data_IF_182150825403
#
_entry.id   IF_182150825403
#
_cell.length_a   1.000
_cell.length_b   1.000
_cell.length_c   1.000
_cell.angle_alpha   90.00
_cell.angle_beta   90.00
_cell.angle_gamma   90.00
#
_symmetry.space_group_name_H-M   'P 1'
#
loop_
_entity.id
_entity.type
_entity.pdbx_description
1 polymer ?
#
# COMPACT_ATOMS: atom_id res chain seq x y z
N UNK A 1 31.29 5.64 -10.68
CA UNK A 1 30.58 4.16 -9.69
C UNK A 1 29.48 3.96 -10.74
N UNK A 2 29.38 2.59 -10.36
CA UNK A 2 28.15 1.47 -11.02
C UNK A 2 26.93 1.56 -10.02
N UNK A 3 26.02 1.56 -10.54
CA UNK A 3 24.46 1.19 -9.41
C UNK A 3 24.67 -0.24 -9.04
N UNK A 4 24.59 -0.49 -7.58
CA UNK A 4 24.24 -2.18 -7.16
C UNK A 4 23.52 -2.62 -7.90
N UNK A 5 23.31 -3.54 -8.96
CA UNK A 5 22.73 -4.49 -9.44
C UNK A 5 21.77 -5.47 -8.61
N UNK A 6 20.81 -4.78 -8.01
CA UNK A 6 19.53 -5.92 -7.18
C UNK A 6 18.60 -5.98 -8.38
N UNK A 7 18.14 -5.38 -9.20
CA UNK A 7 16.80 -5.46 -9.58
C UNK A 7 16.92 -5.91 -11.18
N UNK A 8 16.12 -7.30 -11.90
CA UNK A 8 15.90 -7.60 -13.05
C UNK A 8 15.26 -6.35 -13.76
N UNK A 9 15.65 -5.65 -14.89
CA UNK A 9 15.42 -4.56 -15.33
C UNK A 9 15.00 -4.99 -17.08
N UNK A 10 13.34 -4.19 -17.47
CA UNK A 10 13.30 -4.82 -18.48
C UNK A 10 13.87 -3.90 -19.48
N UNK A 11 13.93 -3.86 -20.46
CA UNK A 11 14.67 -2.56 -21.60
C UNK A 11 14.31 -2.20 -22.15
N UNK A 12 13.21 -0.91 -21.16
CA UNK A 12 12.13 0.15 -21.64
C UNK A 12 12.88 1.55 -20.23
N UNK A 13 13.02 2.37 -21.01
CA UNK A 13 13.59 3.76 -20.18
C UNK A 13 12.05 4.63 -20.44
N UNK A 14 10.78 4.67 -19.26
CA UNK A 14 10.13 5.66 -19.34
C UNK A 14 10.56 7.29 -18.99
N UNK A 15 10.33 7.82 -20.01
CA UNK A 15 10.45 9.42 -19.71
C UNK A 15 9.80 10.50 -19.33
N UNK A 16 8.67 10.06 -19.63
CA UNK A 16 6.97 10.89 -19.03
C UNK A 16 5.85 9.94 -19.11
N UNK A 17 5.29 11.05 -18.14
CA UNK A 17 3.98 10.28 -17.81
C UNK A 17 3.18 11.14 -18.27
N UNK A 18 1.59 10.98 -18.19
CA UNK A 18 0.44 11.59 -18.06
C UNK A 18 -0.63 10.78 -18.15
N UNK A 19 -1.77 10.71 -16.97
CA UNK A 19 -2.68 10.11 -16.50
C UNK A 19 -2.80 8.31 -16.16
N UNK A 20 -3.09 7.67 -16.87
CA UNK A 20 -2.85 6.18 -16.84
C UNK A 20 -1.46 5.71 -17.40
N UNK A 21 -1.01 6.69 -18.28
CA UNK A 21 0.10 6.35 -19.10
C UNK A 21 1.22 6.61 -19.39
N UNK A 22 2.63 5.72 -19.65
CA UNK A 22 3.91 5.95 -19.88
C UNK A 22 3.92 6.36 -20.86
N UNK A 23 5.42 7.02 -21.49
CA UNK A 23 5.74 6.86 -22.47
C UNK A 23 7.33 7.12 -22.42
N UNK A 24 8.07 6.05 -23.25
CA UNK A 24 9.62 5.76 -23.31
C UNK A 24 10.32 6.66 -24.28
N UNK A 25 11.39 6.68 -24.08
CA UNK A 25 12.18 7.25 -25.16
C UNK A 25 12.49 7.29 -26.57
N UNK A 26 11.35 6.33 -27.35
CA UNK A 26 11.23 6.05 -28.51
C UNK A 26 9.80 7.13 -28.59
N UNK A 27 9.25 7.27 -27.77
CA UNK A 27 7.62 7.69 -27.44
C UNK A 27 6.86 6.92 -27.47
N UNK A 28 7.02 5.68 -27.26
CA UNK A 28 6.13 4.49 -26.84
C UNK A 28 5.28 4.64 -25.96
N UNK A 29 4.07 4.87 -25.98
CA UNK A 29 2.79 4.37 -25.17
C UNK A 29 2.86 3.53 -24.82
N UNK A 30 2.74 3.47 -23.09
CA UNK A 30 2.12 2.30 -22.53
C UNK A 30 1.01 2.50 -21.41
N UNK A 31 0.22 1.79 -21.31
CA UNK A 31 -1.02 1.94 -20.41
C UNK A 31 -0.25 1.46 -19.19
N UNK A 32 -0.70 1.98 -18.44
CA UNK A 32 -0.17 1.71 -16.64
C UNK A 32 -1.26 0.96 -15.78
N UNK A 33 -0.93 -0.26 -15.66
CA UNK A 33 -1.85 -0.96 -15.16
C UNK A 33 -0.97 -1.13 -13.31
N UNK A 34 -0.05 -1.15 -13.27
CA UNK A 34 0.55 -1.25 -12.20
C UNK A 34 0.88 -0.01 -11.21
N UNK A 35 1.23 1.23 -11.67
CA UNK A 35 1.44 2.37 -10.83
C UNK A 35 2.77 2.37 -10.23
N UNK A 36 3.60 1.62 -10.51
CA UNK A 36 4.78 1.83 -9.95
C UNK A 36 4.92 0.58 -8.52
N UNK A 37 4.28 -0.65 -8.44
CA UNK A 37 3.59 -1.24 -7.23
C UNK A 37 2.37 -0.36 -6.37
N UNK A 38 1.90 -0.18 -7.06
CA UNK A 38 0.24 0.95 -6.48
C UNK A 38 0.93 2.11 -6.03
N UNK A 39 1.97 2.84 -6.54
CA UNK A 39 2.23 3.99 -6.05
C UNK A 39 1.14 5.20 -6.70
N UNK A 40 1.70 5.10 -7.77
CA UNK A 40 0.18 6.20 -8.44
C UNK A 40 -1.12 5.97 -8.26
N UNK A 41 -1.41 6.95 -7.48
CA UNK A 41 -2.67 6.84 -6.92
C UNK A 41 -3.87 7.97 -7.88
N UNK A 42 -2.89 8.95 -8.53
CA UNK A 42 -4.46 9.99 -9.13
C UNK A 42 -3.27 10.16 -10.58
N UNK A 43 -3.14 9.42 -11.07
CA UNK A 43 -2.48 9.36 -12.72
C UNK A 43 -0.65 9.89 -12.47
N UNK A 44 -0.08 9.58 -13.20
CA UNK A 44 1.19 10.69 -13.98
C UNK A 44 1.10 11.78 -14.08
N UNK A 45 1.81 12.53 -13.87
CA UNK A 45 1.66 13.98 -13.79
C UNK A 45 0.62 14.81 -13.81
N UNK A 46 -0.43 14.57 -13.00
CA UNK A 46 -1.50 15.44 -12.91
C UNK A 46 -1.22 16.90 -12.67
N UNK A 47 -2.12 17.74 -13.11
CA UNK A 47 -1.65 19.15 -13.12
C UNK A 47 -1.60 19.85 -12.10
N UNK A 48 -2.72 19.60 -10.92
CA UNK A 48 -2.74 19.90 -9.74
C UNK A 48 -1.80 19.79 -8.90
N UNK A 49 -1.66 18.60 -8.66
CA UNK A 49 -0.05 17.88 -8.40
C UNK A 49 0.92 18.54 -8.41
N UNK A 50 1.18 18.40 -10.34
CA UNK A 50 2.39 19.26 -10.42
C UNK A 50 2.69 20.85 -9.85
N UNK A 51 1.71 21.79 -10.26
CA UNK A 51 1.46 23.12 -9.59
C UNK A 51 1.48 23.26 -7.93
N UNK A 52 1.20 21.90 -7.58
CA UNK A 52 1.51 22.58 -6.07
C UNK A 52 2.78 22.24 -5.51
N UNK A 53 3.11 20.84 -6.11
CA UNK A 53 4.62 21.06 -5.88
C UNK A 53 5.98 21.75 -6.41
N UNK A 54 5.69 22.27 -7.55
CA UNK A 54 6.23 23.46 -8.53
C UNK A 54 6.41 25.06 -7.64
N UNK A 55 5.19 25.57 -7.04
CA UNK A 55 5.04 26.77 -6.22
C UNK A 55 5.57 25.47 -4.68
N UNK A 56 5.26 24.90 -4.01
CA UNK A 56 6.03 24.35 -2.43
C UNK A 56 7.67 24.77 -2.57
N UNK A 57 8.19 24.15 -3.90
CA UNK A 57 9.63 24.02 -4.15
C UNK A 57 10.28 25.55 -4.30
N UNK A 58 9.29 26.24 -5.24
CA UNK A 58 9.86 28.08 -4.80
C UNK A 58 10.02 28.63 -4.02
N UNK A 59 9.17 28.14 -3.06
CA UNK A 59 8.82 28.75 -1.71
C UNK A 59 10.07 28.58 -0.64
N UNK A 60 9.49 27.33 -0.72
CA UNK A 60 10.37 26.40 0.63
C UNK A 60 10.16 24.85 0.79
N UNK A 61 11.19 24.00 0.00
CA UNK A 61 11.05 22.67 0.02
C UNK A 61 11.09 22.16 1.10
N UNK A 62 11.98 22.70 2.42
CA UNK A 62 12.17 21.79 3.71
C UNK A 62 12.71 22.67 4.87
N UNK A 63 12.09 22.56 5.61
CA UNK A 63 12.78 22.90 6.87
C UNK A 63 12.94 21.59 8.38
N UNK A 64 13.61 21.88 9.40
CA UNK A 64 13.31 20.63 10.29
C UNK A 64 12.26 21.00 11.41
N UNK A 65 11.66 19.62 11.71
CA UNK A 65 11.20 19.51 12.59
C UNK A 65 10.91 20.28 13.98
N UNK A 66 11.95 21.04 14.27
CA UNK A 66 11.97 21.27 15.27
C UNK A 66 11.81 22.71 15.45
N UNK A 67 11.10 23.15 14.37
CA UNK A 67 9.93 24.86 14.01
C UNK A 67 8.45 24.39 13.64
N UNK A 68 7.38 24.80 13.90
CA UNK A 68 6.43 24.80 13.16
C UNK A 68 6.21 24.83 11.88
N UNK A 69 5.26 23.87 11.49
CA UNK A 69 4.98 23.73 10.21
C UNK A 69 3.39 23.38 10.04
N UNK A 70 2.69 24.35 9.45
CA UNK A 70 1.12 24.53 9.46
C UNK A 70 0.71 23.86 8.21
N UNK A 71 1.46 23.43 7.82
CA UNK A 71 1.28 22.32 6.45
C UNK A 71 0.75 21.02 6.97
N UNK A 72 1.86 20.40 7.91
CA UNK A 72 1.57 19.03 8.55
C UNK A 72 0.44 19.21 9.31
N UNK A 73 -0.10 20.17 10.17
CA UNK A 73 -1.23 20.59 10.72
C UNK A 73 -2.78 20.04 9.72
N UNK A 74 -2.47 21.24 8.77
CA UNK A 74 -3.38 20.87 7.82
C UNK A 74 -3.43 19.20 7.23
N UNK A 75 -2.61 18.58 7.00
CA UNK A 75 -2.61 17.32 5.93
C UNK A 75 -3.40 16.27 7.29
N UNK A 76 -2.73 16.85 8.76
CA UNK A 76 -3.35 15.69 9.46
C UNK A 76 -4.72 15.84 9.68
N UNK A 77 -5.20 17.07 9.55
CA UNK A 77 -6.56 17.33 9.83
C UNK A 77 -7.24 17.16 8.99
N UNK A 78 -6.73 17.05 7.64
CA UNK A 78 -7.80 16.87 6.03
C UNK A 78 -7.62 15.08 5.59
N UNK A 79 -6.48 14.76 6.15
CA UNK A 79 -6.38 13.16 6.06
C UNK A 79 -7.51 12.58 7.56
N UNK A 80 -7.02 12.99 8.15
CA UNK A 80 -8.64 12.62 9.64
C UNK A 80 -9.72 12.78 8.90
N UNK A 81 -10.09 13.77 8.50
CA UNK A 81 -11.67 13.87 7.60
C UNK A 81 -11.59 12.97 6.41
N UNK A 82 -10.92 12.69 5.64
CA UNK A 82 -11.17 12.04 4.54
C UNK A 82 -11.29 10.53 5.12
N UNK A 83 -10.65 10.05 5.87
CA UNK A 83 -10.68 8.62 6.27
C UNK A 83 -11.35 8.55 7.50
N UNK A 84 -12.23 9.15 7.99
CA UNK A 84 -13.20 9.13 9.43
C UNK A 84 -12.27 8.65 10.99
N UNK A 85 -11.34 9.36 10.56
CA UNK A 85 -9.82 9.06 12.27
C UNK A 85 -9.93 10.26 12.56
N UNK A 86 -10.54 11.58 12.76
CA UNK A 86 -10.19 12.74 13.24
C UNK A 86 -9.57 12.55 14.66
N UNK A 87 -10.23 11.94 15.19
CA UNK A 87 -9.93 11.80 16.80
C UNK A 87 -8.18 10.99 17.00
N UNK A 88 -7.53 10.60 15.64
CA UNK A 88 -6.46 9.79 15.36
C UNK A 88 -5.34 10.99 15.85
N UNK A 89 -4.01 10.92 16.29
CA UNK A 89 -2.84 12.04 16.02
C UNK A 89 -2.12 11.18 14.63
N UNK A 90 -1.55 11.82 14.06
CA UNK A 90 -0.48 11.28 12.65
C UNK A 90 1.03 11.49 13.52
N UNK A 91 1.57 10.80 12.65
CA UNK A 91 3.21 11.29 12.40
C UNK A 91 3.50 10.85 10.93
N UNK A 92 4.42 11.65 10.62
CA UNK A 92 4.88 11.64 9.31
C UNK A 92 6.31 10.98 9.18
N UNK A 93 6.65 10.10 8.16
CA UNK A 93 7.73 9.71 7.96
C UNK A 93 8.40 9.76 6.08
N UNK A 94 9.00 8.67 5.84
CA UNK A 94 9.47 8.76 4.49
C UNK A 94 8.97 7.67 3.60
N UNK A 95 8.56 6.89 3.99
CA UNK A 95 8.55 5.23 3.57
C UNK A 95 7.54 4.29 4.12
N UNK A 96 6.65 3.24 3.63
CA UNK A 96 6.39 2.28 4.18
C UNK A 96 6.71 1.54 5.31
N UNK A 97 7.93 1.57 4.99
CA UNK A 97 8.93 0.55 5.85
C UNK A 97 9.04 1.51 7.59
N UNK A 98 9.32 2.76 6.91
CA UNK A 98 9.71 3.12 8.30
C UNK A 98 8.46 4.00 8.88
N UNK A 99 6.94 3.93 8.50
CA UNK A 99 5.66 3.76 8.79
C UNK A 99 5.45 2.14 9.89
N UNK A 100 5.75 1.16 9.39
CA UNK A 100 5.83 0.18 10.30
C UNK A 100 7.08 -0.03 11.02
N UNK A 101 8.33 0.81 10.83
CA UNK A 101 8.97 0.59 11.91
C UNK A 101 8.52 1.75 13.50
N UNK A 102 8.11 2.49 12.52
CA UNK A 102 7.51 3.75 13.84
C UNK A 102 6.27 2.53 14.57
N UNK A 103 5.38 1.84 13.67
CA UNK A 103 4.06 1.70 14.43
C UNK A 103 4.42 0.22 15.39
N UNK A 104 5.50 -0.59 15.03
CA UNK A 104 5.67 -1.34 16.02
C UNK A 104 6.97 -1.01 17.27
N UNK A 105 7.28 -0.01 17.00
CA UNK A 105 7.95 0.55 18.07
C UNK A 105 7.08 1.96 18.83
N UNK A 106 6.10 2.46 18.75
CA UNK A 106 5.07 2.63 19.57
C UNK A 106 4.35 1.49 19.66
N UNK A 107 3.82 0.84 19.28
CA UNK A 107 2.85 -0.30 20.15
C UNK A 107 3.72 -1.15 21.31
N UNK A 108 5.15 -1.53 20.88
CA UNK A 108 6.10 -1.45 22.52
C UNK A 108 6.79 -0.91 22.64
N UNK A 109 6.60 0.89 22.88
CA UNK A 109 6.59 1.36 24.15
C UNK A 109 5.21 1.28 24.92
N UNK A 110 4.38 1.23 24.24
CA UNK A 110 3.05 1.64 24.99
C UNK A 110 2.55 0.15 25.97
N UNK A 111 3.04 -0.72 25.27
CA UNK A 111 2.78 -2.02 26.28
C UNK A 111 4.04 -2.68 27.12
N UNK A 112 5.16 -2.27 27.10
CA UNK A 112 6.28 -2.73 27.32
C UNK A 112 6.94 -4.55 26.83
N UNK A 113 6.25 -4.90 26.12
CA UNK A 113 6.33 -6.21 25.28
C UNK A 113 7.11 -5.84 23.90
N UNK A 114 7.56 -6.84 23.89
CA UNK A 114 8.58 -6.95 22.03
C UNK A 114 8.23 -7.55 21.21
N UNK A 115 6.98 -8.95 21.27
CA UNK A 115 6.63 -9.64 20.32
C UNK A 115 5.77 -8.76 19.36
N UNK A 116 5.84 -9.52 18.23
CA UNK A 116 4.74 -9.11 16.61
C UNK A 116 4.64 -10.16 16.29
N UNK A 117 3.17 -10.72 16.09
CA UNK A 117 2.40 -11.47 15.46
C UNK A 117 2.22 -10.42 13.90
N UNK A 118 2.25 -11.51 13.06
CA UNK A 118 2.34 -11.40 11.49
C UNK A 118 1.98 -12.31 10.99
N UNK A 119 1.45 -12.52 9.38
CA UNK A 119 1.09 -13.20 8.73
C UNK A 119 1.69 -14.07 7.65
N UNK A 120 1.71 -15.30 7.35
CA UNK A 120 1.77 -16.24 6.51
C UNK A 120 1.95 -15.40 4.89
N UNK A 121 3.11 -15.37 4.10
CA UNK A 121 3.39 -14.56 3.00
C UNK A 121 3.05 -12.79 2.90
N UNK A 122 3.42 -12.53 4.55
CA UNK A 122 3.33 -11.04 4.65
C UNK A 122 4.29 -10.13 4.13
N UNK A 123 4.16 -8.48 3.75
CA UNK A 123 5.39 -7.97 3.22
C UNK A 123 5.17 -6.52 4.01
N UNK A 124 5.70 -6.54 4.83
CA UNK A 124 5.68 -4.76 5.81
C UNK A 124 6.75 -4.22 5.49
N UNK A 125 7.92 -4.04 4.92
CA UNK A 125 8.85 -3.60 4.55
C UNK A 125 10.75 -4.16 4.36
N UNK A 126 11.62 -3.26 3.80
CA UNK A 126 13.09 -3.73 3.60
C UNK A 126 13.96 -3.07 5.06
N UNK A 127 13.73 -2.43 5.91
CA UNK A 127 13.83 -2.06 7.32
C UNK A 127 13.79 -3.58 8.51
N UNK A 128 14.80 -2.75 9.60
CA UNK A 128 15.52 -4.44 10.27
C UNK A 128 13.92 -5.21 10.72
N UNK A 129 12.85 -4.49 11.37
CA UNK A 129 11.81 -4.90 11.61
C UNK A 129 10.51 -4.86 10.82
N UNK A 130 10.52 -4.46 10.16
CA UNK A 130 9.96 -4.16 8.99
C UNK A 130 10.17 -5.76 8.00
N UNK A 131 11.55 -5.93 7.90
CA UNK A 131 11.80 -7.22 6.89
C UNK A 131 11.67 -7.99 8.24
N UNK A 132 12.22 -8.48 8.92
CA UNK A 132 11.99 -9.29 10.45
C UNK A 132 10.45 -9.46 10.32
N UNK A 133 9.27 -8.99 10.22
CA UNK A 133 7.87 -8.85 10.07
C UNK A 133 7.33 -9.65 8.32
N UNK A 134 8.38 -9.29 7.17
CA UNK A 134 7.86 -9.98 6.28
C UNK A 134 8.43 -11.12 5.79
N UNK A 135 7.03 -11.97 5.39
CA UNK A 135 7.83 -13.67 5.37
C UNK A 135 8.16 -13.84 4.01
N UNK A 136 9.39 -13.92 3.89
CA UNK A 136 9.96 -13.97 2.50
C UNK A 136 12.06 -13.88 3.40
N UNK A 137 12.20 -15.66 3.70
CA UNK A 137 13.73 -16.29 4.12
C UNK A 137 14.60 -15.36 3.11
N UNK A 138 14.24 -14.61 1.60
CA UNK A 138 15.31 -14.60 0.76
C UNK A 138 15.75 -13.21 1.05
N UNK A 139 15.31 -12.75 1.98
CA UNK A 139 15.35 -11.24 2.19
C UNK A 139 15.81 -10.28 3.35
N UNK A 140 15.47 -11.51 4.39
CA UNK A 140 15.69 -11.51 5.74
C UNK A 140 17.34 -11.86 5.70
N UNK A 141 18.12 -10.98 6.19
CA UNK A 141 19.74 -10.87 6.51
C UNK A 141 19.76 -11.56 7.67
N UNK A 142 21.31 -12.45 7.89
CA UNK A 142 21.23 -12.56 8.79
C UNK A 142 21.06 -11.99 10.56
N UNK A 143 21.81 -10.21 10.25
CA UNK A 143 21.14 -9.68 11.12
C UNK A 143 19.56 -9.05 11.38
N UNK A 144 18.74 -9.29 10.70
CA UNK A 144 17.50 -9.27 10.36
C UNK A 144 16.85 -9.92 11.30
N UNK A 145 17.43 -11.50 11.25
CA UNK A 145 17.16 -12.70 12.13
C UNK A 145 16.24 -11.37 13.63
N UNK A 146 14.95 -12.55 14.10
CA UNK A 146 14.78 -12.54 15.30
C UNK A 146 13.87 -13.14 15.90
N UNK A 147 13.74 -13.72 17.25
CA UNK A 147 12.88 -14.20 17.89
C UNK A 147 11.35 -13.51 18.33
N UNK A 148 11.27 -12.54 18.04
CA UNK A 148 10.50 -11.38 18.33
C UNK A 148 9.19 -11.26 17.75
N UNK A 149 9.50 -11.95 16.25
CA UNK A 149 8.32 -11.83 15.26
C UNK A 149 8.33 -13.47 15.16
N UNK A 150 6.69 -13.72 15.31
CA UNK A 150 5.84 -15.11 15.11
C UNK A 150 5.03 -14.70 13.91
N UNK A 151 4.60 -15.68 13.45
CA UNK A 151 4.14 -16.03 12.53
C UNK A 151 2.62 -16.91 12.29
N UNK A 152 1.33 -16.40 11.79
CA UNK A 152 0.29 -17.45 11.81
C UNK A 152 -0.27 -17.07 10.18
N UNK A 153 -1.43 -18.65 10.06
CA UNK A 153 -1.96 -18.35 8.96
C UNK A 153 -2.54 -17.31 8.66
N UNK A 154 -3.19 -16.94 7.49
CA UNK A 154 -3.99 -15.48 7.18
C UNK A 154 -5.32 -16.32 7.25
N UNK A 155 -6.52 -15.20 7.88
CA UNK A 155 -7.41 -16.39 8.01
C UNK A 155 -8.04 -17.69 9.27
N UNK A 156 -7.05 -17.56 9.87
CA UNK A 156 -7.19 -18.50 10.98
C UNK A 156 -7.21 -18.06 12.37
N UNK A 157 -8.06 -17.25 12.84
CA UNK A 157 -8.58 -17.15 14.24
C UNK A 157 -7.65 -17.93 15.36
N UNK A 158 -8.19 -19.33 15.10
CA UNK A 158 -7.39 -20.37 16.33
C UNK A 158 -6.18 -20.48 16.63
N UNK A 159 -5.18 -20.15 15.51
CA UNK A 159 -3.87 -20.29 15.72
C UNK A 159 -3.45 -18.59 15.79
N UNK A 160 -4.11 -17.65 15.39
CA UNK A 160 -3.82 -16.51 16.38
C UNK A 160 -4.29 -16.29 17.79
N UNK A 161 -5.20 -16.78 18.14
CA UNK A 161 -5.65 -16.78 19.63
C UNK A 161 -4.55 -18.06 20.39
N UNK A 162 -4.05 -19.24 19.93
CA UNK A 162 -3.24 -19.56 20.79
C UNK A 162 -2.04 -19.18 20.66
N UNK A 163 -1.33 -17.91 19.63
CA UNK A 163 -0.14 -17.60 19.64
C UNK A 163 -0.57 -16.50 21.15
N UNK A 164 -1.29 -15.65 21.13
CA UNK A 164 -1.55 -14.60 22.06
C UNK A 164 -1.47 -15.30 23.38
N UNK A 165 -2.35 -16.13 23.59
CA UNK A 165 -2.34 -16.72 24.70
C UNK A 165 -0.61 -17.28 25.13
N UNK A 166 0.05 -17.27 24.40
CA UNK A 166 1.47 -17.89 24.96
C UNK A 166 2.14 -16.03 25.37
N UNK A 167 1.57 -14.81 25.46
CA UNK A 167 1.74 -13.80 25.87
C UNK A 167 3.16 -13.08 24.95
N UNK A 168 3.47 -11.91 25.92
CA UNK A 168 4.73 -11.49 25.64
C UNK A 168 4.39 -10.41 23.90
N UNK A 169 3.18 -10.60 23.67
CA UNK A 169 2.87 -9.65 22.05
C UNK A 169 2.65 -8.62 22.63
N UNK A 170 3.61 -7.22 21.85
CA UNK A 170 2.91 -5.90 21.71
C UNK A 170 2.16 -5.22 20.63
N UNK A 171 2.34 -6.18 19.40
CA UNK A 171 1.30 -6.03 17.99
C UNK A 171 0.35 -7.10 17.37
N UNK A 172 -0.06 -6.96 16.72
CA UNK A 172 -0.52 -8.01 15.55
C UNK A 172 -0.75 -7.01 14.40
N UNK A 173 0.23 -7.49 13.60
CA UNK A 173 0.54 -6.58 12.68
C UNK A 173 0.15 -7.42 10.56
N UNK A 174 -1.12 -6.88 10.26
CA UNK A 174 -1.80 -7.16 9.20
C UNK A 174 -1.58 -6.32 8.30
N UNK A 175 -1.73 -6.83 6.70
CA UNK A 175 -2.60 -6.09 5.77
C UNK A 175 -3.34 -5.60 5.23
N UNK A 176 -4.18 -4.62 5.37
CA UNK A 176 -5.41 -4.57 4.69
C UNK A 176 -6.01 -5.43 3.60
N UNK A 177 -5.18 -5.65 2.79
CA UNK A 177 -5.20 -7.26 1.28
C UNK A 177 -3.50 -7.43 1.41
N UNK A 178 -3.25 -8.63 1.45
CA UNK A 178 -1.58 -8.49 0.95
C UNK A 178 -1.02 -8.87 -0.56
N UNK A 179 -0.88 -7.34 -0.41
CA UNK A 179 -0.29 -7.04 -2.05
C UNK A 179 0.75 -8.10 -2.89
N UNK A 180 1.49 -8.34 -2.12
CA UNK A 180 2.88 -8.83 -2.68
C UNK A 180 2.34 -10.85 -2.57
N UNK A 181 1.75 -11.01 -1.46
CA UNK A 181 1.01 -12.69 -1.48
C UNK A 181 0.44 -13.05 -2.93
N UNK A 182 0.13 -11.93 -4.03
CA UNK A 182 -1.16 -12.20 -4.68
C UNK A 182 -2.67 -11.71 -4.46
N UNK A 183 -2.62 -10.28 -4.16
CA UNK A 183 -3.71 -9.77 -3.39
C UNK A 183 -4.22 -10.98 -2.69
N UNK A 184 -4.24 -11.78 -1.16
CA UNK A 184 -4.72 -12.86 -0.94
C UNK A 184 -5.91 -11.59 0.27
N UNK A 185 -6.73 -12.02 0.33
CA UNK A 185 -7.93 -11.40 1.64
C UNK A 185 -8.28 -12.06 2.00
N UNK A 186 -7.71 -10.89 4.15
CA UNK A 186 -8.38 -11.41 4.94
C UNK A 186 -9.67 -11.30 4.42
N UNK A 187 -10.93 -11.92 4.83
CA UNK A 187 -11.79 -12.04 5.53
C UNK A 187 -12.71 -10.82 6.32
N UNK A 188 -13.55 -10.29 6.39
CA UNK A 188 -14.52 -9.30 7.13
C UNK A 188 -14.57 -9.99 8.19
N UNK A 189 -14.82 -10.96 8.84
CA UNK A 189 -14.96 -12.09 9.59
C UNK A 189 -13.57 -12.19 10.69
N UNK A 190 -12.65 -12.45 9.55
CA UNK A 190 -11.06 -12.78 10.48
C UNK A 190 -10.70 -11.25 11.30
N UNK A 191 -10.90 -10.24 10.39
CA UNK A 191 -10.64 -8.81 10.77
C UNK A 191 -11.29 -8.55 11.61
N UNK A 192 -12.77 -8.87 12.21
CA UNK A 192 -13.47 -8.58 13.17
C UNK A 192 -13.07 -9.72 14.18
N UNK A 193 -12.93 -10.67 14.19
CA UNK A 193 -12.35 -11.49 15.11
C UNK A 193 -11.43 -11.15 15.85
N UNK A 194 -10.07 -10.27 14.63
CA UNK A 194 -8.85 -10.29 15.29
C UNK A 194 -8.72 -8.71 16.08
N UNK A 195 -9.60 -8.27 15.89
CA UNK A 195 -10.30 -7.22 16.52
C UNK A 195 -10.40 -7.33 18.07
N UNK A 196 -11.46 -8.43 18.07
CA UNK A 196 -11.84 -8.67 19.25
C UNK A 196 -10.42 -9.50 19.87
N UNK A 197 -9.70 -9.93 19.57
CA UNK A 197 -8.88 -11.28 20.18
C UNK A 197 -7.55 -9.95 20.88
N UNK A 198 -7.41 -9.14 19.74
CA UNK A 198 -6.21 -8.20 20.27
C UNK A 198 -6.74 -7.14 21.21
N UNK A 199 -8.22 -7.15 21.24
CA UNK A 199 -8.47 -5.97 23.01
C UNK A 199 -8.41 -6.85 23.65
N UNK A 200 -9.26 -8.46 23.76
CA UNK A 200 -9.56 -9.07 24.83
C UNK A 200 -7.69 -9.48 25.48
N UNK A 201 -6.64 -9.90 24.73
CA UNK A 201 -5.30 -9.83 24.86
C UNK A 201 -4.55 -8.69 25.61
N UNK A 202 -5.12 -7.45 25.23
CA UNK A 202 -4.55 -5.96 25.38
C UNK A 202 -3.67 -6.03 24.60
N UNK A 203 -3.34 -6.18 23.36
CA UNK A 203 -2.09 -6.02 22.35
C UNK A 203 -2.85 -5.29 21.29
N UNK A 204 -1.77 -4.20 20.57
CA UNK A 204 -2.23 -3.48 19.53
C UNK A 204 -2.13 -4.20 17.98
N UNK A 205 -3.38 -3.95 17.80
CA UNK A 205 -3.96 -3.64 16.09
C UNK A 205 -3.38 -3.11 15.27
N UNK A 206 -2.66 -2.98 14.26
CA UNK A 206 -1.81 -2.76 13.48
C UNK A 206 -2.12 -2.83 11.88
N UNK A 207 -2.82 -2.06 11.54
CA UNK A 207 -3.40 -1.88 9.99
C UNK A 207 -2.23 -1.86 8.96
N UNK A 208 -1.84 -2.80 8.02
CA UNK A 208 -0.81 -1.70 7.28
C UNK A 208 -1.45 -1.70 5.82
N UNK A 209 -1.79 -0.42 5.81
CA UNK A 209 -2.81 -0.43 4.43
C UNK A 209 -1.77 0.59 3.58
N UNK A 210 0.02 0.65 3.60
CA UNK A 210 0.60 0.89 2.73
C UNK A 210 -0.07 1.12 1.09
N UNK A 211 0.16 -0.30 0.78
CA UNK A 211 -0.81 -0.80 -0.64
C UNK A 211 -2.49 -0.81 -0.53
N UNK A 212 -3.08 -1.10 -0.02
CA UNK A 212 -4.53 -1.10 0.30
C UNK A 212 -5.25 0.17 0.84
N UNK A 213 -4.73 0.96 1.12
CA UNK A 213 -5.35 2.43 1.50
C UNK A 213 -5.09 3.41 -0.22
N UNK A 214 -5.53 4.61 0.93
CA UNK A 214 -5.92 5.81 0.03
C UNK A 214 -7.03 5.26 -1.22
N UNK A 215 -7.87 4.73 -1.00
CA UNK A 215 -9.66 4.27 -2.08
C UNK A 215 -8.99 3.30 -2.77
N UNK A 216 -7.76 2.74 -2.87
CA UNK A 216 -7.92 1.57 -3.50
C UNK A 216 -8.48 0.59 -3.93
N UNK A 217 -8.84 0.66 -2.31
CA UNK A 217 -10.22 -0.69 -2.87
C UNK A 217 -11.40 -0.39 -2.69
N UNK A 218 -11.96 0.99 -3.22
CA UNK A 218 -13.16 1.63 -3.34
C UNK A 218 -13.89 1.75 -1.76
N UNK A 219 -13.01 2.34 -0.63
CA UNK A 219 -12.95 2.70 0.57
C UNK A 219 -11.30 3.41 1.21
N UNK A 220 -11.31 4.20 1.71
CA UNK A 220 -10.49 5.18 2.05
C UNK A 220 -9.21 3.66 2.42
N UNK A 221 -9.50 3.36 3.09
CA UNK A 221 -8.59 2.16 4.25
C UNK A 221 -9.50 0.61 3.82
N UNK A 222 -9.04 -0.15 3.19
CA UNK A 222 -9.20 -1.75 2.70
C UNK A 222 -10.33 -2.21 4.50
N UNK A 223 -9.24 -2.15 5.40
CA UNK A 223 -10.46 -3.03 6.63
C UNK A 223 -11.52 -1.99 7.33
N UNK A 224 -12.25 -0.80 6.67
CA UNK A 224 -13.39 -0.12 6.27
C UNK A 224 -14.04 -1.32 6.20
N UNK A 225 -13.97 -2.07 4.96
CA UNK A 225 -15.15 -3.01 4.38
C UNK A 225 -15.29 -3.91 5.42
N UNK A 226 -14.39 -4.05 6.98
CA UNK A 226 -15.01 -5.24 7.93
C UNK A 226 -15.62 -4.74 8.73
N UNK A 227 -15.32 -3.10 9.04
CA UNK A 227 -15.74 -1.86 10.05
C UNK A 227 -15.47 -1.67 11.43
N UNK A 228 -14.04 -2.52 11.40
CA UNK A 228 -13.45 -2.25 12.53
C UNK A 228 -12.31 -1.24 12.43
N UNK A 229 -11.79 -0.70 13.73
CA UNK A 229 -11.25 0.34 13.98
C UNK A 229 -9.48 -0.28 14.61
N UNK A 230 -8.29 -0.43 14.19
CA UNK A 230 -7.14 -0.64 14.17
C UNK A 230 -6.57 0.48 15.30
N UNK A 231 -5.96 0.02 16.33
CA UNK A 231 -5.40 1.24 17.41
C UNK A 231 -4.13 1.75 16.36
N UNK A 232 -3.77 1.13 15.13
CA UNK A 232 -2.44 1.82 14.56
C UNK A 232 -2.82 1.39 13.31
N UNK A 233 -2.34 2.26 12.46
CA UNK A 233 -2.62 2.48 10.47
C UNK A 233 -1.45 2.72 10.01
N UNK A 234 -0.72 1.62 8.94
CA UNK A 234 0.39 2.47 8.82
C UNK A 234 -0.51 2.86 6.89
N UNK A 235 0.30 4.02 6.35
CA UNK A 235 0.49 4.18 5.34
C UNK A 235 1.27 4.79 4.31
N UNK A 236 1.22 4.36 2.92
CA UNK A 236 2.55 5.35 2.19
C UNK A 236 1.86 5.28 0.77
N UNK A 237 2.94 4.83 -0.29
CA UNK A 237 2.52 4.68 -1.43
C UNK A 237 1.52 5.79 -2.14
N UNK A 238 0.44 5.71 -2.37
CA UNK A 238 -0.79 6.32 -2.90
C UNK A 238 -0.64 7.76 -2.14
N UNK A 239 -0.45 8.08 -0.99
CA UNK A 239 0.17 9.19 -0.35
C UNK A 239 0.14 10.43 -1.01
N UNK A 240 1.08 9.92 -1.71
CA UNK A 240 1.81 11.36 -2.24
C UNK A 240 2.05 10.91 -3.83
N UNK A 241 1.97 10.35 -4.04
CA UNK A 241 2.04 9.90 -5.87
C UNK A 241 2.99 9.82 -6.40
N UNK A 242 3.95 9.22 -5.74
CA UNK A 242 5.39 9.23 -6.28
C UNK A 242 6.26 9.42 -5.79
N UNK A 243 5.70 10.81 -4.75
CA UNK A 243 6.81 11.55 -3.63
C UNK A 243 7.34 10.73 -2.67
N UNK A 244 7.95 10.60 -1.91
CA UNK A 244 8.22 9.90 -0.80
C UNK A 244 7.81 10.23 0.92
N UNK A 245 6.86 9.71 0.53
CA UNK A 245 5.99 9.95 1.76
C UNK A 245 5.25 8.35 2.96
N UNK A 246 5.58 8.93 3.69
CA UNK A 246 4.87 7.83 4.56
C UNK A 246 4.55 8.07 6.13
N UNK A 247 3.08 7.43 6.62
CA UNK A 247 2.91 7.72 8.37
C UNK A 247 1.91 7.28 8.77
N UNK A 248 2.02 7.40 9.92
CA UNK A 248 1.03 6.39 11.43
C UNK A 248 0.18 7.17 11.82
N UNK A 249 -1.24 6.50 11.40
CA UNK A 249 -1.90 6.94 11.93
C UNK A 249 -2.25 6.54 13.77
N UNK A 250 -2.81 7.17 14.76
CA UNK A 250 -2.40 6.74 16.09
C UNK A 250 -3.42 6.75 16.82
N UNK A 251 -4.19 5.73 17.57
CA UNK A 251 -5.30 6.26 18.68
C UNK A 251 -5.02 6.93 19.53
N UNK A 252 -5.71 7.25 20.05
CA UNK A 252 -6.01 8.56 21.27
C UNK A 252 -5.50 7.93 22.58
N UNK A 253 -5.28 6.38 22.50
CA UNK A 253 -4.98 5.96 23.88
C UNK A 253 -3.69 5.81 24.17
N UNK A 254 -2.94 6.40 23.19
CA UNK A 254 -1.68 6.08 22.86
C UNK A 254 -0.86 7.44 23.60
N UNK A 255 0.24 7.41 24.51
CA UNK A 255 1.05 8.70 25.31
C UNK A 255 2.25 9.10 24.69
N UNK A 256 2.11 10.03 23.79
CA UNK A 256 3.64 10.79 23.16
C UNK A 256 4.55 11.67 23.96
N UNK A 257 5.72 11.10 23.91
CA UNK A 257 6.92 12.01 24.95
C UNK A 257 7.94 12.21 23.36
N UNK A 258 8.46 13.30 23.64
CA UNK A 258 9.51 14.14 23.01
C UNK A 258 10.87 13.17 23.18
N UNK A 259 10.86 13.25 21.61
CA UNK A 259 12.07 12.14 21.24
C UNK A 259 11.66 10.57 21.12
N UNK A 260 10.24 10.25 21.82
CA UNK A 260 9.85 8.98 21.04
C UNK A 260 9.77 8.56 19.64
N UNK A 261 9.31 9.00 18.81
CA UNK A 261 9.76 8.67 17.52
C UNK A 261 10.25 10.28 16.70
N UNK A 262 10.83 10.18 15.44
CA UNK A 262 11.89 10.89 15.04
C UNK A 262 11.99 10.50 13.34
N UNK A 263 12.28 11.63 12.69
CA UNK A 263 12.59 11.40 11.12
C UNK A 263 13.02 13.00 11.14
N UNK A 264 14.22 13.14 9.93
CA UNK A 264 14.82 14.19 9.79
C UNK A 264 13.72 14.69 8.37
N UNK A 265 13.62 13.64 7.43
CA UNK A 265 12.72 14.45 6.02
C UNK A 265 11.29 14.40 6.46
N UNK A 266 10.90 13.44 7.12
CA UNK A 266 8.84 13.33 7.59
C UNK A 266 8.24 14.65 7.39
N UNK A 267 7.50 14.54 6.64
CA UNK A 267 6.88 15.92 7.12
C UNK A 267 7.45 17.38 6.61
N UNK A 268 8.23 17.11 5.97
CA UNK A 268 8.66 18.24 4.99
C UNK A 268 7.40 18.89 4.08
N UNK A 269 7.54 20.44 3.73
CA UNK A 269 7.07 20.98 3.01
C UNK A 269 6.24 20.52 1.74
N UNK A 270 7.71 20.08 0.72
CA UNK A 270 7.26 19.40 -0.55
C UNK A 270 6.20 17.89 -0.24
N UNK A 271 6.69 17.43 0.63
CA UNK A 271 5.55 15.71 1.66
C UNK A 271 4.58 16.33 1.45
N UNK A 272 4.11 16.92 2.48
CA UNK A 272 3.11 17.98 2.98
C UNK A 272 2.34 18.43 1.37
N UNK A 273 2.69 19.54 1.09
CA UNK A 273 1.88 19.88 -0.65
C UNK A 273 1.71 18.68 -1.51
N UNK A 274 2.54 17.37 -1.44
CA UNK A 274 2.25 16.61 -2.54
C UNK A 274 1.44 15.92 -2.17
N UNK A 275 1.39 15.23 -0.48
CA UNK A 275 -0.15 14.58 0.31
C UNK A 275 -0.94 15.65 0.34
N UNK A 276 -1.13 16.69 -0.06
CA UNK A 276 -2.74 17.39 -0.22
C UNK A 276 -3.21 17.75 -1.36
N UNK A 277 -2.08 17.74 -2.70
CA UNK A 277 -2.83 17.76 -3.80
C UNK A 277 -3.08 16.09 -4.36
N UNK A 278 -2.83 15.32 -3.53
CA UNK A 278 -3.53 14.15 -3.31
C UNK A 278 -4.39 13.56 -3.24
N UNK A 279 -5.05 14.43 -1.65
CA UNK A 279 -6.15 14.65 -1.02
C UNK A 279 -7.42 15.32 -1.99
N UNK A 280 -6.81 16.69 -2.37
CA UNK A 280 -7.86 17.35 -3.62
C UNK A 280 -8.22 16.48 -4.59
N UNK A 281 -7.37 15.86 -5.10
CA UNK A 281 -7.48 15.30 -6.35
C UNK A 281 -8.55 14.02 -5.92
N UNK A 282 -8.00 13.35 -4.98
CA UNK A 282 -9.22 12.16 -4.54
C UNK A 282 -10.83 12.52 -4.11
N UNK A 283 -10.51 13.53 -3.45
CA UNK A 283 -11.85 14.21 -3.19
C UNK A 283 -12.79 14.56 -4.53
N UNK A 284 -12.04 15.63 -5.48
CA UNK A 284 -12.52 16.26 -6.22
C UNK A 284 -12.87 15.86 -7.43
N UNK A 285 -12.43 14.57 -7.97
CA UNK A 285 -12.76 13.51 -8.74
C UNK A 285 -13.49 12.13 -7.91
N UNK A 286 -13.75 12.38 -7.19
CA UNK A 286 -14.79 11.06 -6.72
C UNK A 286 -13.65 9.83 -7.20
N UNK A 287 -12.30 9.57 -6.63
CA UNK A 287 -11.54 8.63 -7.10
C UNK A 287 -11.74 7.50 -6.50
N UNK A 288 -12.33 7.76 -5.13
CA UNK A 288 -12.71 6.17 -4.14
C UNK A 288 -14.01 5.47 -4.91
N UNK A 289 -14.96 6.16 -5.62
CA UNK A 289 -15.69 6.11 -5.80
C UNK A 289 -15.46 5.15 -7.18
N UNK A 290 -14.94 5.76 -8.68
CA UNK A 290 -14.78 5.69 -9.19
C UNK A 290 -13.61 3.88 -9.21
N UNK A 291 -12.98 3.95 -8.25
CA UNK A 291 -12.33 2.73 -8.10
C UNK A 291 -13.09 1.53 -7.94
N UNK A 292 -14.07 1.95 -6.70
CA UNK A 292 -14.72 0.55 -6.99
C UNK A 292 -15.86 0.20 -8.12
N UNK A 293 -16.49 1.22 -8.51
CA UNK A 293 -17.27 1.00 -9.40
C UNK A 293 -16.48 0.45 -11.13
N UNK A 294 -14.99 0.83 -11.51
CA UNK A 294 -14.26 0.31 -12.50
C UNK A 294 -13.26 -1.21 -11.97
N UNK A 295 -13.54 -0.93 -10.62
CA UNK A 295 -12.57 -2.30 -10.07
C UNK A 295 -13.70 -3.63 -10.45
N UNK A 296 -14.97 -2.95 -9.90
CA UNK A 296 -16.33 -4.31 -10.01
C UNK A 296 -16.28 -4.54 -11.13
N UNK A 297 -16.23 -3.99 -12.06
CA UNK A 297 -16.63 -4.19 -13.35
C UNK A 297 -15.22 -5.00 -14.30
N UNK A 298 -13.73 -5.16 -13.90
CA UNK A 298 -12.84 -5.71 -14.31
C UNK A 298 -13.23 -7.06 -13.60
N UNK A 299 -13.66 -6.61 -12.25
CA UNK A 299 -13.57 -8.46 -11.46
C UNK A 299 -14.37 -9.13 -12.24
N UNK A 300 -15.78 -8.10 -12.73
CA UNK A 300 -17.06 -8.91 -13.45
C UNK A 300 -16.56 -9.54 -14.35
N UNK A 301 -15.91 -8.86 -15.45
CA UNK A 301 -15.63 -9.26 -17.12
C UNK A 301 -14.41 -10.40 -16.74
N UNK A 302 -13.46 -10.18 -15.95
CA UNK A 302 -12.39 -10.95 -15.68
C UNK A 302 -12.90 -12.75 -15.05
N UNK A 303 -13.98 -12.83 -14.88
CA UNK A 303 -14.90 -14.11 -13.87
C UNK A 303 -15.34 -14.74 -15.03
N UNK A 304 -15.81 -14.29 -16.07
CA UNK A 304 -16.08 -14.86 -17.73
C UNK A 304 -15.12 -15.67 -18.18
N UNK A 305 -13.99 -15.12 -18.28
CA UNK A 305 -13.15 -15.67 -19.06
C UNK A 305 -12.48 -16.93 -18.36
N UNK A 306 -12.66 -17.86 -19.39
CA UNK A 306 -12.10 -19.23 -19.25
C UNK A 306 -10.93 -19.09 -19.10
N UNK A 307 -10.90 -20.74 -18.41
CA UNK A 307 -8.77 -20.85 -17.88
C UNK A 307 -8.82 -20.24 -17.24
N UNK A 308 -8.72 -19.27 -16.13
CA UNK A 308 -8.39 -18.48 -14.46
C UNK A 308 -9.11 -19.39 -13.79
N UNK A 309 -7.88 -19.57 -12.87
CA UNK A 309 -8.13 -20.39 -11.76
C UNK A 309 -9.16 -19.93 -10.42
N UNK A 310 -8.58 -18.41 -10.49
CA UNK A 310 -9.05 -17.53 -9.47
C UNK A 310 -9.39 -15.77 -9.61
N UNK A 311 -10.00 -15.26 -9.48
CA UNK A 311 -9.82 -13.72 -9.87
C UNK A 311 -10.48 -13.29 -8.68
N UNK A 312 -9.75 -12.51 -7.85
CA UNK A 312 -10.03 -11.86 -6.54
C UNK A 312 -9.29 -10.85 -6.54
N UNK A 313 -10.20 -9.81 -5.44
CA UNK A 313 -9.65 -8.33 -4.95
C UNK A 313 -10.59 -7.52 -4.56
N UNK A 314 -10.27 -6.39 -4.44
CA UNK A 314 -11.25 -5.42 -4.38
C UNK A 314 -11.16 -3.97 -4.74
N UNK A 315 -12.14 -3.32 -5.41
CA UNK A 315 -11.57 -2.36 -6.37
C UNK A 315 -10.79 -2.28 -6.94
N UNK A 316 -9.94 -1.41 -7.19
CA UNK A 316 -8.43 -1.39 -8.25
C UNK A 316 -7.34 -2.05 -7.46
N UNK A 317 -7.48 -3.10 -6.56
CA UNK A 317 -6.50 -4.15 -6.23
C UNK A 317 -6.77 -5.65 -6.80
N UNK A 318 -6.53 -5.94 -7.87
CA UNK A 318 -7.21 -7.38 -8.05
C UNK A 318 -5.86 -8.35 -8.63
N UNK A 319 -5.81 -9.56 -8.29
CA UNK A 319 -5.41 -10.85 -9.03
C UNK A 319 -5.73 -11.64 -9.57
N UNK A 320 -4.86 -11.84 -10.50
CA UNK A 320 -5.53 -13.28 -11.36
C UNK A 320 -4.74 -14.26 -11.16
N UNK A 321 -5.40 -15.52 -10.69
CA UNK A 321 -4.26 -16.79 -10.53
C UNK A 321 -4.73 -17.68 -12.07
N UNK A 322 -3.39 -17.92 -12.63
CA UNK A 322 -3.38 -19.12 -13.68
C UNK A 322 -3.17 -20.35 -13.18
N UNK A 323 -3.11 -21.38 -13.93
CA UNK A 323 -2.64 -22.34 -13.48
C UNK A 323 -1.03 -22.86 -13.96
N UNK A 324 -0.43 -21.61 -14.54
CA UNK A 324 0.84 -21.60 -15.40
C UNK A 324 1.30 -20.50 -15.10
N UNK A 325 2.91 -20.32 -14.56
CA UNK A 325 3.24 -19.17 -14.74
C UNK A 325 3.45 -17.95 -15.87
N UNK A 326 3.09 -16.65 -14.86
CA UNK A 326 2.74 -15.44 -15.45
C UNK A 326 3.74 -14.43 -16.30
N UNK A 327 4.57 -15.08 -16.12
CA UNK A 327 6.07 -14.17 -16.39
C UNK A 327 6.08 -13.96 -18.06
N UNK A 328 6.04 -14.82 -18.82
CA UNK A 328 5.90 -14.95 -20.07
C UNK A 328 4.50 -14.16 -20.62
N UNK A 329 3.25 -14.60 -20.04
CA UNK A 329 1.80 -13.22 -19.83
C UNK A 329 2.44 -11.73 -19.42
N UNK A 330 2.91 -11.54 -18.91
CA UNK A 330 2.90 -10.44 -18.61
C UNK A 330 4.35 -9.83 -19.18
N UNK A 331 5.16 -10.69 -19.41
CA UNK A 331 6.29 -10.14 -20.84
C UNK A 331 5.40 -9.72 -22.12
N UNK A 332 4.12 -10.29 -22.60
CA UNK A 332 3.67 -9.91 -23.85
C UNK A 332 2.57 -9.30 -24.13
N UNK A 333 2.29 -9.12 -23.07
CA UNK A 333 1.49 -7.67 -22.41
C UNK A 333 2.42 -6.05 -22.77
N UNK A 334 3.62 -6.80 -21.95
CA UNK A 334 4.50 -5.42 -22.20
C UNK A 334 4.65 -4.89 -23.30
N UNK A 335 5.51 -6.28 -24.15
CA UNK A 335 6.06 -5.41 -25.20
C UNK A 335 5.03 -5.75 -26.71
N UNK A 336 3.99 -6.57 -26.42
CA UNK A 336 3.33 -7.08 -27.76
C UNK A 336 1.74 -5.92 -27.74
N UNK A 337 1.72 -5.50 -26.61
CA UNK A 337 0.15 -4.94 -26.19
C UNK A 337 0.38 -3.71 -25.51
N UNK A 338 1.61 -3.44 -24.89
CA UNK A 338 2.22 -2.28 -24.24
C UNK A 338 1.22 -1.79 -23.27
N UNK A 339 1.42 -3.12 -22.46
CA UNK A 339 0.55 -2.10 -21.21
C UNK A 339 1.46 -2.91 -19.77
N UNK A 340 1.38 -2.27 -19.19
CA UNK A 340 2.23 -3.07 -17.26
C UNK A 340 1.48 -3.41 -16.37
N UNK A 341 1.96 -4.53 -16.17
CA UNK A 341 1.41 -5.15 -14.74
C UNK A 341 1.92 -5.53 -13.97
N UNK A 342 1.80 -6.11 -12.74
CA UNK A 342 2.43 -6.84 -11.85
C UNK A 342 2.29 -8.06 -11.95
N UNK A 343 2.99 -8.59 -11.12
CA UNK A 343 3.40 -9.97 -10.70
C UNK A 343 3.44 -10.34 -8.95
N UNK A 344 2.95 -11.61 -8.87
CA UNK A 344 2.63 -12.52 -7.31
C UNK A 344 3.43 -13.61 -7.32
N UNK A 345 4.12 -14.57 -6.81
CA UNK A 345 4.64 -15.44 -6.63
C UNK A 345 4.77 -15.87 -8.36
N UNK A 346 4.44 -17.09 -8.50
CA UNK A 346 4.88 -17.52 -10.07
C UNK A 346 3.22 -17.46 -10.93
N UNK A 347 2.24 -17.70 -10.64
CA UNK A 347 0.71 -17.69 -11.47
C UNK A 347 0.48 -16.53 -11.17
N UNK A 348 0.36 -15.55 -10.15
CA UNK A 348 -0.35 -14.25 -9.93
C UNK A 348 -0.52 -13.19 -10.57
N UNK A 349 -1.17 -13.08 -11.90
CA UNK A 349 -0.86 -11.61 -12.24
C UNK A 349 -1.46 -10.04 -11.85
N UNK A 350 -1.23 -9.19 -11.48
CA UNK A 350 -1.76 -8.19 -10.77
C UNK A 350 -2.18 -7.37 -11.76
N UNK A 351 -2.82 -6.48 -11.29
CA UNK A 351 -3.52 -5.23 -12.12
C UNK A 351 -3.65 -3.96 -10.46
N UNK A 352 -3.09 -2.48 -10.37
CA UNK A 352 -2.73 -1.64 -9.79
C UNK A 352 -2.87 -0.47 -10.59
N UNK A 353 -4.02 -0.11 -10.91
CA UNK A 353 -3.67 0.89 -11.90
C UNK A 353 -3.73 2.69 -10.68
N UNK A 354 -3.24 3.33 -11.61
CA UNK A 354 -4.36 4.77 -11.16
C UNK A 354 -5.76 4.78 -10.80
N UNK A 355 -6.27 5.25 -10.11
CA UNK A 355 -7.64 5.34 -9.29
C UNK A 355 -8.39 5.97 -10.39
N UNK A 356 -7.96 6.96 -11.13
CA UNK A 356 -8.14 7.65 -12.43
C UNK A 356 -8.58 6.93 -13.78
N UNK A 357 -8.00 5.64 -14.05
CA UNK A 357 -8.50 4.30 -14.74
C UNK A 357 -9.77 4.45 -15.19
N UNK A 358 -10.45 4.99 -16.50
CA UNK A 358 -11.46 4.32 -16.75
C UNK A 358 -12.08 2.88 -17.70
N UNK A 359 -12.88 2.86 -18.29
CA UNK A 359 -13.89 2.04 -18.61
C UNK A 359 -13.17 1.67 -20.17
N UNK A 360 -12.46 2.82 -20.86
CA UNK A 360 -11.53 2.50 -22.02
C UNK A 360 -10.46 1.68 -21.66
N UNK A 361 -9.95 1.83 -20.69
CA UNK A 361 -8.69 1.66 -20.41
C UNK A 361 -8.92 0.13 -19.59
N UNK A 362 -9.74 -0.05 -19.08
CA UNK A 362 -10.09 -1.27 -18.76
C UNK A 362 -10.40 -2.17 -19.89
N UNK A 363 -11.38 -1.89 -20.88
CA UNK A 363 -11.86 -2.53 -22.06
C UNK A 363 -10.19 -3.05 -22.90
N UNK A 364 -9.49 -1.94 -23.05
CA UNK A 364 -8.07 -2.05 -23.88
C UNK A 364 -7.27 -3.72 -22.90
N UNK A 365 -7.26 -3.70 -21.77
CA UNK A 365 -6.67 -4.69 -20.89
C UNK A 365 -7.51 -6.05 -21.48
N UNK A 366 -8.73 -6.17 -20.78
CA UNK A 366 -9.59 -7.07 -21.22
C UNK A 366 -10.09 -7.33 -22.89
N UNK A 367 -9.12 -6.95 -23.43
CA UNK A 367 -9.30 -7.42 -24.63
C UNK A 367 -8.22 -8.05 -25.16
N UNK A 368 -6.47 -6.91 -24.83
CA UNK A 368 -5.33 -7.93 -25.06
C UNK A 368 -5.22 -9.20 -24.34
N UNK A 369 -5.87 -9.08 -22.91
CA UNK A 369 -5.37 -10.15 -21.74
C UNK A 369 -6.36 -11.45 -22.75
N UNK A 370 -7.64 -11.40 -23.29
CA UNK A 370 -8.20 -12.43 -23.75
C UNK A 370 -7.71 -12.84 -25.23
N UNK A 371 -7.25 -11.91 -26.03
CA UNK A 371 -6.15 -12.54 -26.92
C UNK A 371 -4.98 -13.39 -26.39
N UNK A 372 -4.41 -13.05 -25.53
CA UNK A 372 -2.83 -13.73 -25.26
C UNK A 372 -3.18 -15.00 -24.35
N UNK A 373 -4.31 -14.94 -23.77
CA UNK A 373 -4.74 -15.73 -22.87
C UNK A 373 -5.17 -17.38 -23.96
N UNK A 374 -5.99 -16.83 -24.92
CA UNK A 374 -6.44 -17.80 -26.04
C UNK A 374 -5.14 -18.64 -27.08
N UNK A 375 -4.46 -18.32 -27.23
CA UNK A 375 -3.19 -18.72 -27.75
C UNK A 375 -2.70 -19.44 -27.24
#
# INVERSE_FOLDING_TARGET
MNLFDVYPLYPIEPVRGKGNYVYDVDGQEYLDLYGGHAVISIGHAHPHYVDAIAKQVATLGFYSNSVENSLQKEFASRLGRACGYEDYSFFMCNSGAEANENAIKLASFHSGKEKVLAFSRAFHGRTSGAVAATDNPKIVSPFNRTANVEFAPLNDLTAVEAKLKEGGFCAVLVEGIQGVAGIQMPTSDFLRGLRELTTEYGVSLILDEIQSGYGRTGKFFAHQWAGIRPDIITVAKGIANGFPVGGVLIAPHFEAWHGMLGTTFGGNHLACAAALAVLDVIEDEKLIENANEVGEYLLSELAKIPGLKEVRGKGLMIGIELDKPVGELRRRLLFEKHIFTGGAGISTLRLLPALSIGRKEADCFLAAFKDLINE
#
